data_IF_294414075065
#
_entry.id   IF_294414075065
#
_cell.length_a   1.000
_cell.length_b   1.000
_cell.length_c   1.000
_cell.angle_alpha   90.00
_cell.angle_beta   90.00
_cell.angle_gamma   90.00
#
_symmetry.space_group_name_H-M   'P 1'
#
loop_
_entity.id
_entity.type
_entity.pdbx_description
1 polymer ?
#
# COMPACT_ATOMS: atom_id res chain seq x y z
N UNK A 1 48.78 31.13 -15.24
CA UNK A 1 47.55 30.57 -15.92
C UNK A 1 47.74 29.22 -16.21
N UNK A 2 46.38 28.65 -15.42
CA UNK A 2 46.03 27.45 -15.21
C UNK A 2 45.34 27.17 -16.27
N UNK A 3 45.51 26.11 -17.28
CA UNK A 3 44.41 25.98 -18.15
C UNK A 3 43.75 24.44 -17.64
N UNK A 4 42.59 24.84 -17.61
CA UNK A 4 41.02 23.72 -17.10
C UNK A 4 41.11 22.90 -18.32
N UNK A 5 41.89 21.91 -18.43
CA UNK A 5 41.16 20.74 -19.50
C UNK A 5 40.05 19.86 -18.79
N UNK A 6 38.92 20.31 -20.25
CA UNK A 6 37.24 20.11 -19.39
C UNK A 6 37.94 18.11 -20.62
N UNK A 7 36.80 17.27 -19.48
CA UNK A 7 36.89 16.16 -20.19
C UNK A 7 35.69 16.24 -21.46
N UNK A 8 36.18 15.36 -22.75
CA UNK A 8 35.19 15.07 -23.77
C UNK A 8 33.46 14.22 -22.95
N UNK A 9 32.43 14.86 -23.78
CA UNK A 9 31.71 14.47 -24.06
C UNK A 9 30.84 12.88 -24.04
N UNK A 10 30.34 12.11 -23.13
CA UNK A 10 29.93 10.82 -23.83
C UNK A 10 28.71 11.06 -24.51
N UNK A 11 28.84 10.59 -25.71
CA UNK A 11 28.23 10.01 -26.61
C UNK A 11 26.80 8.97 -25.99
N UNK A 12 25.78 8.96 -26.06
CA UNK A 12 24.20 8.67 -25.49
C UNK A 12 24.24 8.14 -27.09
N UNK A 13 24.06 6.65 -27.00
CA UNK A 13 23.86 5.56 -28.26
C UNK A 13 22.55 5.69 -28.05
N UNK A 14 21.78 6.27 -29.50
CA UNK A 14 20.57 6.10 -29.82
C UNK A 14 19.43 4.82 -30.06
N UNK A 15 19.13 4.15 -29.41
CA UNK A 15 18.19 3.05 -29.77
C UNK A 15 16.79 3.61 -30.78
N UNK A 16 16.65 2.87 -31.84
CA UNK A 16 15.14 3.35 -32.62
C UNK A 16 14.56 2.51 -31.83
N UNK A 17 13.72 3.02 -30.94
CA UNK A 17 12.02 2.26 -30.97
C UNK A 17 11.27 2.12 -31.83
N UNK A 18 11.63 0.92 -32.39
CA UNK A 18 10.23 0.62 -33.84
C UNK A 18 8.98 0.38 -33.24
N UNK A 19 8.41 0.84 -33.86
CA UNK A 19 7.01 0.65 -34.51
C UNK A 19 5.44 0.53 -33.27
N UNK A 20 4.68 1.31 -33.10
CA UNK A 20 3.21 0.68 -32.96
C UNK A 20 2.43 -0.57 -33.45
N UNK A 21 2.34 -1.47 -32.94
CA UNK A 21 1.65 -2.87 -33.42
C UNK A 21 0.26 -2.15 -32.93
N UNK A 22 -0.45 -1.52 -33.84
CA UNK A 22 -1.64 -1.14 -33.93
C UNK A 22 -2.43 -2.56 -34.68
N UNK A 23 -3.08 -3.48 -33.31
CA UNK A 23 -4.16 -4.38 -33.93
C UNK A 23 -5.79 -3.89 -33.25
N UNK A 24 -6.51 -3.87 -34.14
CA UNK A 24 -7.98 -4.01 -33.65
C UNK A 24 -8.24 -5.03 -34.37
N UNK A 25 -8.60 -6.11 -33.76
CA UNK A 25 -9.77 -7.32 -33.79
C UNK A 25 -10.83 -7.14 -32.67
N UNK A 26 -11.73 -6.74 -33.95
CA UNK A 26 -13.15 -6.85 -33.09
C UNK A 26 -13.55 -8.78 -33.46
N UNK A 27 -14.01 -9.14 -32.27
CA UNK A 27 -15.35 -9.42 -32.07
C UNK A 27 -16.23 -10.06 -31.03
N UNK A 28 -17.32 -9.36 -31.43
CA UNK A 28 -18.30 -9.32 -29.96
C UNK A 28 -19.01 -10.65 -30.46
N UNK A 29 -19.01 -11.85 -29.28
CA UNK A 29 -20.16 -12.77 -29.58
C UNK A 29 -20.63 -13.31 -28.00
N UNK A 30 -22.24 -12.95 -27.41
CA UNK A 30 -22.83 -13.67 -27.08
C UNK A 30 -22.84 -14.64 -26.03
N UNK A 31 -22.69 -14.06 -24.67
CA UNK A 31 -24.12 -14.87 -24.17
C UNK A 31 -24.74 -14.07 -23.02
N UNK A 32 -25.96 -14.07 -23.36
CA UNK A 32 -26.63 -13.29 -21.87
C UNK A 32 -26.74 -14.40 -20.87
N UNK A 33 -26.22 -14.76 -19.74
CA UNK A 33 -27.16 -16.11 -19.10
C UNK A 33 -27.15 -15.20 -17.64
N UNK A 34 -28.59 -14.76 -17.93
CA UNK A 34 -29.93 -14.66 -16.58
C UNK A 34 -29.61 -15.97 -16.13
N UNK A 35 -28.74 -15.56 -14.91
CA UNK A 35 -29.27 -16.58 -13.48
C UNK A 35 -30.42 -16.15 -12.34
N UNK A 36 -31.56 -16.08 -12.39
CA UNK A 36 -32.66 -16.04 -10.99
C UNK A 36 -31.95 -16.31 -10.27
N UNK A 37 -31.92 -15.15 -9.02
CA UNK A 37 -31.98 -15.59 -7.83
C UNK A 37 -32.60 -16.79 -7.08
N UNK A 38 -31.76 -17.53 -6.47
CA UNK A 38 -32.21 -17.73 -5.25
C UNK A 38 -31.23 -17.80 -3.92
N UNK A 39 -31.43 -17.14 -3.37
CA UNK A 39 -31.46 -17.28 -1.67
C UNK A 39 -31.42 -18.39 -1.12
N UNK A 40 -30.30 -18.59 -0.79
CA UNK A 40 -29.96 -19.43 0.30
C UNK A 40 -29.19 -19.62 1.56
N UNK A 41 -28.88 -18.71 2.32
CA UNK A 41 -28.27 -18.64 3.54
C UNK A 41 -27.88 -19.95 4.45
N UNK A 42 -27.05 -20.51 4.29
CA UNK A 42 -26.45 -21.71 4.89
C UNK A 42 -24.83 -21.89 4.83
N UNK A 43 -24.88 -20.77 5.75
CA UNK A 43 -23.07 -21.02 6.64
C UNK A 43 -23.43 -21.51 7.40
N UNK A 44 -23.31 -22.59 7.53
CA UNK A 44 -22.98 -24.05 8.54
C UNK A 44 -21.30 -22.98 9.29
N UNK A 45 -21.84 -23.04 10.52
CA UNK A 45 -20.56 -22.57 11.42
C UNK A 45 -19.63 -23.93 11.91
N UNK A 46 -18.70 -23.96 11.09
CA UNK A 46 -17.31 -25.07 11.33
C UNK A 46 -16.22 -23.98 11.01
N UNK A 47 -16.28 -23.01 11.69
CA UNK A 47 -14.55 -22.41 11.65
C UNK A 47 -14.42 -22.61 12.99
N UNK A 48 -13.60 -23.67 13.46
CA UNK A 48 -13.02 -23.63 14.55
C UNK A 48 -12.18 -22.29 14.95
N UNK A 49 -12.58 -21.93 16.21
CA UNK A 49 -11.65 -20.36 16.22
C UNK A 49 -10.16 -20.98 16.64
N UNK A 50 -9.65 -20.76 15.33
CA UNK A 50 -7.97 -20.77 15.63
C UNK A 50 -7.55 -19.70 16.49
N UNK A 51 -7.45 -20.09 17.54
CA UNK A 51 -6.42 -19.42 18.71
C UNK A 51 -5.31 -18.52 18.15
N UNK A 52 -5.69 -17.44 18.11
CA UNK A 52 -4.23 -16.71 17.27
C UNK A 52 -4.01 -16.65 18.73
N UNK A 53 -3.03 -17.40 19.35
CA UNK A 53 -1.97 -17.00 20.44
C UNK A 53 -1.35 -16.02 19.73
N UNK A 54 -1.31 -14.56 20.47
CA UNK A 54 -0.73 -13.12 20.36
C UNK A 54 0.44 -13.75 20.88
N UNK A 55 1.32 -14.15 20.06
CA UNK A 55 2.72 -14.65 21.00
C UNK A 55 3.07 -13.44 21.02
N UNK A 56 2.97 -12.32 22.20
CA UNK A 56 3.55 -10.75 22.45
C UNK A 56 5.20 -11.12 21.86
N UNK A 57 4.77 -10.26 20.46
CA UNK A 57 6.19 -10.34 20.19
C UNK A 57 7.14 -9.38 21.22
N UNK A 58 7.92 -9.88 21.61
CA UNK A 58 9.01 -9.02 22.48
C UNK A 58 8.88 -7.69 22.37
N UNK A 59 8.56 -6.67 22.81
CA UNK A 59 8.48 -5.52 22.71
C UNK A 59 9.53 -4.25 22.81
N UNK A 60 10.37 -5.05 22.02
CA UNK A 60 11.96 -4.48 21.53
C UNK A 60 11.24 -3.16 20.39
N UNK A 61 11.74 -2.22 20.41
CA UNK A 61 11.16 -0.96 19.62
C UNK A 61 11.11 -1.32 18.69
N UNK A 62 10.53 -1.21 17.65
CA UNK A 62 9.98 -1.60 16.30
C UNK A 62 10.82 -0.32 15.39
N UNK A 63 11.82 -0.35 15.03
CA UNK A 63 11.97 0.78 13.75
C UNK A 63 11.12 0.23 13.06
N UNK A 64 10.35 1.31 12.94
CA UNK A 64 9.27 2.03 11.85
C UNK A 64 9.93 3.03 11.26
N UNK A 65 10.00 2.94 9.88
CA UNK A 65 10.04 4.22 9.38
C UNK A 65 9.08 4.82 8.69
N UNK A 66 8.65 5.68 8.38
CA UNK A 66 7.78 6.51 7.89
C UNK A 66 8.41 7.67 6.53
N UNK A 67 7.48 7.89 5.31
CA UNK A 67 7.97 8.61 4.19
C UNK A 67 6.41 8.83 3.79
N UNK A 68 6.92 10.23 3.20
CA UNK A 68 5.81 11.08 2.29
C UNK A 68 5.66 10.96 1.08
N UNK A 69 4.82 10.04 0.36
CA UNK A 69 4.74 9.51 -0.99
C UNK A 69 3.82 10.70 -1.44
N UNK A 70 3.85 11.03 -2.61
CA UNK A 70 2.93 11.28 -3.62
C UNK A 70 2.39 10.22 -4.30
N UNK A 71 1.15 10.62 -3.64
CA UNK A 71 -0.39 9.95 -4.17
C UNK A 71 -0.51 9.41 -5.65
N UNK A 72 -1.66 8.85 -6.15
CA UNK A 72 -2.01 9.34 -7.51
C UNK A 72 -2.98 10.42 -7.74
N UNK A 73 -2.82 11.53 -8.38
CA UNK A 73 -3.32 12.80 -8.17
C UNK A 73 -5.27 12.18 -8.25
N UNK A 74 -6.14 12.75 -7.47
CA UNK A 74 -7.26 12.29 -7.89
C UNK A 74 -8.33 13.48 -8.45
N UNK A 75 -9.11 13.30 -9.30
CA UNK A 75 -9.90 14.64 -9.96
C UNK A 75 -8.80 15.65 -10.36
N UNK A 76 -7.49 15.71 -10.73
CA UNK A 76 -6.53 16.17 -10.97
C UNK A 76 -5.71 17.19 -10.04
N UNK A 77 -5.68 17.32 -8.86
CA UNK A 77 -5.49 17.12 -7.96
C UNK A 77 -4.12 16.41 -6.72
N UNK A 78 -2.52 16.80 -6.70
CA UNK A 78 -1.91 16.00 -6.49
C UNK A 78 -2.51 15.49 -4.71
N UNK A 79 -2.36 14.10 -4.41
CA UNK A 79 -2.14 13.72 -3.84
C UNK A 79 -1.08 13.30 -3.04
N UNK A 80 -0.83 12.95 -1.41
CA UNK A 80 -0.12 12.78 -0.64
C UNK A 80 -0.57 11.31 0.41
N UNK A 81 0.39 10.60 0.31
CA UNK A 81 0.26 9.36 1.12
C UNK A 81 1.35 9.15 2.22
N UNK A 82 1.03 8.62 3.53
CA UNK A 82 1.96 8.33 4.38
C UNK A 82 2.65 6.49 4.07
N UNK A 83 3.45 6.54 4.10
CA UNK A 83 4.39 5.47 3.90
C UNK A 83 4.84 4.41 5.07
N UNK A 84 4.16 3.70 5.76
CA UNK A 84 5.36 3.24 7.18
C UNK A 84 5.79 1.96 6.68
N UNK A 85 7.26 1.71 6.30
CA UNK A 85 8.36 0.15 6.95
C UNK A 85 8.29 0.55 7.78
N UNK A 86 7.84 -1.43 8.04
CA UNK A 86 8.05 -1.89 9.17
C UNK A 86 8.58 -3.51 8.96
N UNK A 87 9.36 -4.04 9.76
CA UNK A 87 10.15 -5.35 10.21
C UNK A 87 9.40 -6.48 10.09
N UNK A 88 9.22 -7.22 9.20
CA UNK A 88 8.08 -8.32 9.38
C UNK A 88 8.92 -9.17 10.56
N UNK A 89 7.83 -9.22 10.96
CA UNK A 89 8.18 -10.78 12.37
C UNK A 89 9.07 -11.33 11.92
N UNK A 90 10.10 -12.44 12.27
CA UNK A 90 11.11 -13.49 11.66
C UNK A 90 9.93 -14.33 11.95
N UNK A 91 9.49 -14.84 10.63
CA UNK A 91 8.63 -16.62 10.20
C UNK A 91 9.78 -17.36 10.06
N UNK A 92 10.06 -18.39 10.26
CA UNK A 92 10.39 -19.50 10.27
C UNK A 92 11.20 -20.04 8.51
N UNK A 93 10.68 -19.12 7.36
CA UNK A 93 11.26 -19.11 5.99
C UNK A 93 12.17 -18.57 5.51
N UNK A 94 12.87 -17.47 6.56
CA UNK A 94 13.65 -16.08 5.59
C UNK A 94 14.93 -16.14 7.10
N UNK A 95 15.07 -16.99 7.21
CA UNK A 95 16.68 -17.47 8.15
C UNK A 95 17.88 -16.16 8.26
N UNK A 96 17.69 -15.41 6.78
CA UNK A 96 18.70 -14.27 6.82
C UNK A 96 18.44 -13.00 5.90
N UNK A 97 17.35 -12.85 6.11
CA UNK A 97 16.88 -11.40 5.13
C UNK A 97 15.98 -10.85 6.37
N UNK A 98 16.32 -9.64 6.62
CA UNK A 98 15.07 -8.71 7.45
C UNK A 98 14.32 -8.12 6.07
N UNK A 99 13.42 -8.45 6.12
CA UNK A 99 12.12 -8.48 5.10
C UNK A 99 11.31 -7.02 5.67
N UNK A 100 11.00 -6.04 5.18
CA UNK A 100 10.46 -5.38 5.37
C UNK A 100 9.00 -5.01 4.94
N UNK A 101 7.66 -4.90 5.20
CA UNK A 101 6.51 -4.67 4.72
C UNK A 101 6.12 -2.84 4.75
N UNK A 102 5.54 -2.66 3.40
CA UNK A 102 5.09 -1.11 3.92
C UNK A 102 3.45 -1.12 3.78
N UNK A 103 3.09 -0.43 5.10
CA UNK A 103 1.90 -0.30 5.19
C UNK A 103 1.15 1.39 4.52
N UNK A 104 0.67 1.17 3.51
CA UNK A 104 0.48 2.77 3.13
C UNK A 104 -0.99 3.04 3.92
N UNK A 105 -0.92 4.15 4.37
CA UNK A 105 -1.50 5.25 4.96
C UNK A 105 -3.09 5.56 3.74
N UNK A 106 -4.00 6.76 4.28
CA UNK A 106 -5.12 6.96 3.06
C UNK A 106 -4.51 8.18 2.84
N UNK A 107 -4.92 8.41 1.17
CA UNK A 107 -4.89 9.67 0.01
C UNK A 107 -4.96 10.42 0.82
N UNK A 108 -4.13 11.65 1.05
CA UNK A 108 -4.70 13.33 1.74
C UNK A 108 -4.03 13.91 0.44
N UNK A 109 -5.10 15.49 0.51
CA UNK A 109 -4.81 16.36 -0.13
C UNK A 109 -3.76 17.22 0.23
N UNK A 110 -3.82 17.19 1.78
CA UNK A 110 -2.78 18.10 2.10
C UNK A 110 -1.32 16.91 2.55
N UNK A 111 -0.33 17.89 2.38
CA UNK A 111 1.20 16.95 2.95
C UNK A 111 0.99 16.83 4.57
N UNK A 112 0.65 17.47 5.11
CA UNK A 112 0.20 17.76 6.99
C UNK A 112 -0.42 16.07 7.19
N UNK A 113 -1.72 16.52 6.39
CA UNK A 113 -2.40 15.78 7.07
C UNK A 113 -2.06 14.24 7.09
N UNK A 114 -1.35 13.68 5.59
CA UNK A 114 -0.83 12.70 5.20
C UNK A 114 0.66 12.29 6.46
N UNK A 115 1.22 13.51 6.84
CA UNK A 115 2.29 13.34 7.80
C UNK A 115 1.57 13.10 9.34
N UNK A 116 0.27 13.77 9.69
CA UNK A 116 -0.14 13.06 10.90
C UNK A 116 -0.81 11.97 11.05
N UNK A 117 -1.06 11.34 9.96
CA UNK A 117 -1.49 10.04 9.91
C UNK A 117 -0.40 9.18 9.53
N UNK A 118 1.05 9.24 9.49
CA UNK A 118 2.04 8.91 9.32
C UNK A 118 2.46 8.73 11.04
N UNK A 119 2.51 9.68 11.42
CA UNK A 119 3.06 9.79 12.76
C UNK A 119 1.71 8.31 13.92
N UNK A 120 0.78 9.03 13.24
CA UNK A 120 -0.48 7.64 14.27
C UNK A 120 0.08 6.33 13.52
N UNK A 121 0.39 5.72 12.40
CA UNK A 121 1.01 4.99 12.29
C UNK A 121 2.01 4.27 12.62
N UNK A 122 3.31 5.17 12.71
CA UNK A 122 4.41 4.93 13.61
C UNK A 122 4.16 4.79 14.75
N UNK A 123 3.50 5.46 15.64
CA UNK A 123 3.04 5.25 17.20
C UNK A 123 2.08 3.73 17.14
N UNK A 124 0.83 3.49 16.43
CA UNK A 124 0.49 2.60 16.62
C UNK A 124 1.10 1.37 16.27
N UNK A 125 2.55 1.13 15.26
CA UNK A 125 3.48 0.40 15.18
C UNK A 125 4.55 -0.22 16.42
N UNK A 126 4.82 1.07 17.02
CA UNK A 126 5.45 1.09 18.13
C UNK A 126 4.97 0.30 18.89
N UNK A 127 3.69 1.13 19.22
CA UNK A 127 2.65 0.21 20.73
C UNK A 127 2.63 -1.31 20.55
N UNK A 128 2.47 -2.09 18.88
CA UNK A 128 1.70 -3.32 18.63
C UNK A 128 2.24 -3.79 17.84
N UNK A 129 3.07 -3.73 16.94
CA UNK A 129 3.89 -4.39 15.89
C UNK A 129 2.82 -3.84 14.57
N UNK A 130 2.95 -4.85 13.56
CA UNK A 130 2.33 -4.72 12.92
C UNK A 130 0.68 -4.78 12.35
N UNK A 131 0.15 -5.40 13.75
CA UNK A 131 -1.15 -6.07 13.68
C UNK A 131 -2.07 -4.31 14.46
N UNK A 132 -1.08 -3.72 15.16
CA UNK A 132 -2.23 -2.14 15.52
C UNK A 132 -1.90 -1.40 14.18
N UNK A 133 -0.76 -1.57 13.84
CA UNK A 133 -0.76 -0.47 12.64
C UNK A 133 -1.91 -0.34 11.46
N UNK A 134 -1.96 -1.52 11.16
CA UNK A 134 -3.18 -2.41 10.08
C UNK A 134 -4.15 -1.66 10.74
N UNK A 135 -4.40 -1.91 11.54
CA UNK A 135 -5.78 -1.58 12.91
C UNK A 135 -6.24 0.10 12.76
N UNK A 136 -5.15 0.75 13.25
CA UNK A 136 -5.11 2.15 13.08
C UNK A 136 -5.13 2.49 11.55
N UNK A 137 -4.48 1.81 11.00
CA UNK A 137 -4.86 2.48 8.76
C UNK A 137 -6.10 2.16 8.98
N UNK A 138 -6.45 0.59 9.55
CA UNK A 138 -8.48 0.70 8.90
C UNK A 138 -8.97 1.94 9.36
N UNK A 139 -8.80 2.51 10.55
CA UNK A 139 -9.50 3.33 11.29
C UNK A 139 -9.45 4.51 10.51
N UNK A 140 -8.32 5.23 10.06
CA UNK A 140 -7.66 6.54 9.26
C UNK A 140 -8.40 6.29 8.13
N UNK A 141 -8.64 4.97 7.60
CA UNK A 141 -9.46 4.78 6.02
C UNK A 141 -10.62 5.18 6.51
N UNK A 142 -11.68 4.33 7.45
CA UNK A 142 -12.91 4.28 7.68
C UNK A 142 -13.35 5.80 8.14
N UNK A 143 -12.53 6.39 9.08
CA UNK A 143 -13.20 7.59 9.01
C UNK A 143 -13.10 8.79 8.18
N UNK A 144 -12.79 8.46 7.69
CA UNK A 144 -12.86 9.37 5.81
C UNK A 144 -14.18 9.12 5.27
N UNK A 145 -15.01 7.55 5.32
CA UNK A 145 -16.14 7.73 4.75
C UNK A 145 -17.32 7.25 5.42
N UNK A 146 -17.17 7.71 6.96
CA UNK A 146 -18.06 8.28 8.29
C UNK A 146 -18.62 9.34 8.66
N UNK A 147 -18.39 10.36 7.52
CA UNK A 147 -19.56 11.45 7.70
C UNK A 147 -20.93 11.54 6.55
N UNK A 148 -20.66 10.42 6.05
CA UNK A 148 -22.75 10.10 5.63
C UNK A 148 -22.91 9.00 6.08
N UNK A 149 -23.11 8.88 7.64
CA UNK A 149 -24.47 8.37 8.13
C UNK A 149 -25.51 9.64 8.01
N UNK A 150 -26.52 9.07 7.37
CA UNK A 150 -27.79 9.82 6.91
C UNK A 150 -28.83 10.26 7.93
N UNK A 151 -28.83 11.34 8.25
CA UNK A 151 -30.33 11.89 9.23
C UNK A 151 -31.35 10.85 8.97
#
# INVERSE_FOLDING_TARGET
AFALQLPPAAKTASMPIDGPCTSPSRSPRRSGRQRASSRSRSRSRGGSPVRRTSKASDAGSVNATCEIVEGVPKDGEGTWRAEVSIPRPAGARFHDKESFITIRGPSRVSKRDAEDDGDKLVDAARAGGMEKCRKMQRELNSSRHGSSHND
#
